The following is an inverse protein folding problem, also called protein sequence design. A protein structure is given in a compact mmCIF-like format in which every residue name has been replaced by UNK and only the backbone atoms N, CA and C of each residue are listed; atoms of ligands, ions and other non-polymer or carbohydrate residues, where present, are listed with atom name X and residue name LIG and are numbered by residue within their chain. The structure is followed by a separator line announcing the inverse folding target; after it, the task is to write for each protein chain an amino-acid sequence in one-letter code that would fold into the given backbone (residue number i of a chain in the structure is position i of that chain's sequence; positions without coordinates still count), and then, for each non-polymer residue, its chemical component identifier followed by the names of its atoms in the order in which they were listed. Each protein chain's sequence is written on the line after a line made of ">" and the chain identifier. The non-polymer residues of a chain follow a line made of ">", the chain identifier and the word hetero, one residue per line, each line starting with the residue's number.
data_IF_016363761015
#
_entry.id   IF_016363761015
#
_cell.length_a   1.000
_cell.length_b   1.000
_cell.length_c   1.000
_cell.angle_alpha   90.00
_cell.angle_beta   90.00
_cell.angle_gamma   90.00
#
_symmetry.space_group_name_H-M   'P 1'
#
loop_
_entity.id
_entity.type
_entity.pdbx_description
1 polymer ?
#
# COMPACT_ATOMS: atom_id res chain seq x y z
N UNK A 1 18.93 -20.59 21.98
CA UNK A 1 18.36 -19.15 23.23
C UNK A 1 18.26 -17.72 21.70
N UNK A 2 17.41 -17.10 21.82
CA UNK A 2 17.17 -16.25 20.70
C UNK A 2 17.72 -15.04 21.39
N UNK A 3 18.23 -13.47 21.23
CA UNK A 3 18.58 -12.70 21.85
C UNK A 3 17.32 -11.58 21.32
N UNK A 4 16.92 -11.11 22.08
CA UNK A 4 15.61 -9.79 21.90
C UNK A 4 16.78 -8.39 21.64
N UNK A 5 16.20 -7.57 21.59
CA UNK A 5 16.58 -5.85 20.80
C UNK A 5 17.51 -5.84 21.50
N UNK A 6 17.23 -5.36 22.76
CA UNK A 6 18.49 -4.90 23.63
C UNK A 6 19.72 -5.74 24.09
N UNK A 7 19.54 -6.73 24.39
CA UNK A 7 20.56 -7.61 23.64
C UNK A 7 21.30 -7.60 22.58
N UNK A 8 20.56 -7.44 21.39
CA UNK A 8 21.31 -7.27 20.45
C UNK A 8 22.10 -5.70 19.97
N UNK A 9 21.58 -5.06 20.59
CA UNK A 9 21.77 -3.83 20.34
C UNK A 9 23.15 -3.40 21.79
N UNK A 10 23.10 -4.02 22.48
CA UNK A 10 24.62 -3.88 23.51
C UNK A 10 25.38 -4.76 22.83
N UNK A 11 25.03 -5.97 22.11
CA UNK A 11 25.74 -6.63 21.32
C UNK A 11 26.96 -5.65 19.74
N UNK A 12 26.14 -5.09 19.84
CA UNK A 12 26.41 -4.04 18.41
C UNK A 12 27.45 -2.86 19.35
N UNK A 13 27.08 -2.57 19.76
CA UNK A 13 27.46 -1.07 20.73
C UNK A 13 28.65 -1.51 21.64
N UNK A 14 29.01 -2.87 21.87
CA UNK A 14 30.10 -3.37 22.39
C UNK A 14 31.37 -3.88 21.32
N UNK A 15 30.87 -4.13 20.26
CA UNK A 15 31.89 -5.04 19.09
C UNK A 15 32.07 -3.85 18.21
N UNK A 16 30.83 -2.69 17.53
CA UNK A 16 31.29 -2.41 16.64
C UNK A 16 32.18 -0.95 16.57
N UNK A 17 33.34 -0.37 15.70
CA UNK A 17 33.91 0.77 15.70
C UNK A 17 33.18 1.95 16.14
N UNK A 18 33.46 2.97 16.73
CA UNK A 18 32.86 4.25 17.69
C UNK A 18 32.49 4.88 15.76
N UNK A 19 33.46 4.92 14.45
CA UNK A 19 32.80 5.68 13.41
C UNK A 19 31.56 4.98 12.79
N UNK A 20 31.29 3.87 13.09
CA UNK A 20 30.47 2.60 12.26
C UNK A 20 29.38 2.35 13.02
N UNK A 21 29.59 2.32 14.25
CA UNK A 21 28.30 2.73 15.31
C UNK A 21 26.74 2.96 15.67
N UNK A 22 26.62 4.58 14.87
CA UNK A 22 25.52 4.91 14.69
C UNK A 22 24.62 4.80 13.31
N UNK A 23 25.53 4.11 12.54
CA UNK A 23 25.18 3.45 11.19
C UNK A 23 24.63 2.00 11.48
N UNK A 24 24.90 1.61 12.39
CA UNK A 24 24.70 0.28 12.29
C UNK A 24 23.44 0.14 13.20
N UNK A 25 23.34 1.04 14.40
CA UNK A 25 22.43 1.48 15.72
C UNK A 25 20.79 1.73 14.98
N UNK A 26 21.05 2.59 13.65
CA UNK A 26 19.85 2.83 13.40
C UNK A 26 19.56 2.17 11.83
N UNK A 27 18.06 2.82 11.57
CA UNK A 27 17.44 1.45 10.37
C UNK A 27 18.18 2.61 8.91
N UNK A 28 18.76 1.77 8.37
CA UNK A 28 19.47 1.83 7.24
C UNK A 28 18.70 2.44 6.33
N UNK A 29 18.76 4.10 6.29
CA UNK A 29 17.83 5.00 5.36
C UNK A 29 18.81 5.45 4.00
N UNK A 30 17.99 5.44 2.78
CA UNK A 30 17.72 5.87 1.58
C UNK A 30 16.96 6.33 0.99
N UNK A 31 17.16 8.00 0.52
CA UNK A 31 16.25 8.74 -0.14
C UNK A 31 16.00 7.82 -1.36
N UNK A 32 14.26 7.51 -2.55
CA UNK A 32 14.55 6.92 -3.75
C UNK A 32 15.27 7.50 -4.59
N UNK A 33 14.76 9.34 -4.93
CA UNK A 33 15.08 9.81 -5.76
C UNK A 33 15.00 11.68 -6.01
N UNK A 34 15.84 12.14 -5.86
CA UNK A 34 15.79 13.79 -6.18
C UNK A 34 14.10 13.76 -6.15
N UNK A 35 13.89 13.73 -7.50
CA UNK A 35 12.48 13.89 -8.14
C UNK A 35 11.58 13.72 -7.19
N UNK A 36 11.87 12.84 -6.14
CA UNK A 36 10.38 12.49 -5.11
C UNK A 36 11.51 12.96 -3.60
N UNK A 37 11.73 13.99 -3.14
CA UNK A 37 12.19 14.14 -2.14
C UNK A 37 11.45 13.64 -0.99
N UNK A 38 10.10 13.01 -0.49
CA UNK A 38 9.51 12.83 0.27
C UNK A 38 9.74 11.07 0.37
N UNK A 39 9.84 10.79 -0.28
CA UNK A 39 10.47 8.81 -0.85
C UNK A 39 11.49 8.05 -0.19
N UNK A 40 11.60 7.99 0.83
CA UNK A 40 12.60 6.87 1.27
C UNK A 40 12.78 5.45 1.44
N UNK A 41 13.53 4.82 1.35
CA UNK A 41 13.64 3.27 1.32
C UNK A 41 14.04 3.28 2.71
N UNK A 42 13.76 2.09 3.57
CA UNK A 42 14.40 2.05 4.97
C UNK A 42 14.85 0.66 4.68
N UNK A 43 15.87 0.29 5.54
CA UNK A 43 15.91 -1.36 6.44
C UNK A 43 16.12 -1.25 7.21
N UNK A 44 15.62 -2.46 8.43
CA UNK A 44 16.51 -2.85 9.89
C UNK A 44 17.68 -1.95 9.98
N UNK A 45 17.53 -1.76 11.22
CA UNK A 45 18.29 -1.38 12.04
C UNK A 45 19.61 -3.13 12.19
N UNK A 46 20.62 -2.78 12.50
CA UNK A 46 21.56 -4.71 12.46
C UNK A 46 20.76 -5.05 14.03
N UNK A 47 20.80 -4.23 15.04
CA UNK A 47 19.70 -5.08 16.25
C UNK A 47 18.38 -5.88 15.58
N UNK A 48 17.70 -4.69 15.20
CA UNK A 48 16.45 -5.93 14.52
C UNK A 48 16.57 -6.42 14.14
N UNK A 49 17.17 -6.57 12.49
CA UNK A 49 17.93 -7.77 11.87
C UNK A 49 18.32 -8.56 12.23
N UNK A 50 19.53 -8.99 13.68
CA UNK A 50 19.74 -9.63 14.37
C UNK A 50 18.44 -10.22 15.45
N UNK A 51 17.54 -9.87 16.11
CA UNK A 51 16.55 -10.24 16.52
C UNK A 51 15.39 -11.06 15.96
N UNK A 52 15.31 -10.27 14.66
CA UNK A 52 14.22 -10.76 13.40
C UNK A 52 14.39 -11.73 12.99
N UNK A 53 15.35 -12.38 12.93
CA UNK A 53 15.98 -13.50 12.09
C UNK A 53 16.58 -14.26 12.93
N UNK A 54 16.56 -14.43 14.32
CA UNK A 54 17.18 -14.71 15.39
C UNK A 54 18.72 -15.36 15.34
N UNK A 55 19.53 -14.30 14.72
CA UNK A 55 21.03 -14.80 14.37
C UNK A 55 21.63 -14.70 16.01
N UNK A 56 21.26 -14.94 16.60
CA UNK A 56 21.83 -15.22 18.00
C UNK A 56 22.95 -15.58 18.35
N UNK A 57 23.64 -15.99 19.30
CA UNK A 57 25.19 -16.27 19.77
C UNK A 57 25.46 -17.72 18.99
N UNK A 58 24.10 -18.69 18.84
CA UNK A 58 25.25 -19.78 18.05
C UNK A 58 25.40 -19.44 16.61
N UNK A 59 24.98 -18.77 16.08
CA UNK A 59 25.04 -18.15 14.65
C UNK A 59 26.22 -17.34 14.76
N UNK A 60 26.29 -16.25 15.63
CA UNK A 60 27.42 -15.22 15.93
C UNK A 60 28.89 -15.53 16.45
N UNK A 61 28.35 -16.23 17.19
CA UNK A 61 29.58 -17.06 18.06
C UNK A 61 30.98 -17.72 17.12
N UNK A 62 30.67 -18.27 16.02
CA UNK A 62 31.19 -18.42 14.97
C UNK A 62 31.75 -17.96 14.00
N UNK A 63 31.36 -16.17 14.21
CA UNK A 63 31.86 -15.45 13.06
C UNK A 63 32.62 -14.22 13.73
N UNK A 64 33.03 -13.60 13.20
CA UNK A 64 33.90 -12.09 13.31
C UNK A 64 32.76 -11.27 12.93
N UNK A 65 32.49 -10.27 14.14
CA UNK A 65 31.85 -8.80 13.76
C UNK A 65 31.89 -8.25 12.21
N UNK A 66 32.97 -7.94 11.62
CA UNK A 66 32.99 -7.81 10.83
C UNK A 66 32.15 -8.75 10.01
N UNK A 67 32.21 -9.36 9.48
CA UNK A 67 31.49 -10.44 8.43
C UNK A 67 30.04 -10.42 9.10
N UNK A 68 29.25 -10.15 9.95
CA UNK A 68 28.06 -10.79 10.19
C UNK A 68 27.72 -8.77 9.80
N UNK A 69 28.14 -8.00 10.14
CA UNK A 69 27.72 -6.22 9.97
C UNK A 69 28.02 -6.28 8.21
N UNK A 70 29.05 -6.76 7.76
CA UNK A 70 29.36 -6.98 6.53
C UNK A 70 28.07 -7.31 5.65
N UNK A 71 27.48 -8.48 5.79
CA UNK A 71 26.00 -9.40 5.64
C UNK A 71 25.22 -8.60 6.22
N UNK A 72 24.44 -7.96 6.81
CA UNK A 72 23.51 -6.63 7.08
C UNK A 72 23.83 -5.48 6.37
N UNK A 73 24.81 -5.08 6.23
CA UNK A 73 24.42 -4.01 5.17
C UNK A 73 24.47 -4.11 3.27
N UNK A 74 24.85 -5.44 3.45
CA UNK A 74 25.10 -6.43 2.04
C UNK A 74 23.02 -6.58 1.61
N UNK A 75 22.77 -6.97 3.16
CA UNK A 75 21.08 -7.45 2.25
C UNK A 75 20.04 -6.42 2.63
N UNK A 76 20.74 -4.97 3.15
CA UNK A 76 20.02 -3.85 3.67
C UNK A 76 20.10 -2.95 2.03
N UNK A 77 21.77 -2.84 1.58
CA UNK A 77 21.63 -2.46 0.35
C UNK A 77 20.61 -3.30 -1.20
N UNK A 78 21.08 -4.45 -0.34
CA UNK A 78 19.90 -5.60 -1.62
C UNK A 78 18.97 -4.92 -1.91
N UNK A 79 17.91 -4.88 -0.18
CA UNK A 79 16.55 -4.60 -0.51
C UNK A 79 16.08 -3.25 -0.61
N UNK A 80 16.93 -2.05 -0.97
CA UNK A 80 16.84 -0.82 -1.31
C UNK A 80 16.85 -0.56 -2.80
N UNK A 81 17.89 -1.64 -3.46
CA UNK A 81 18.43 -1.61 -4.74
C UNK A 81 16.58 -2.18 -5.40
N UNK A 82 16.30 -3.64 -4.51
CA UNK A 82 15.05 -3.74 -5.00
C UNK A 82 13.51 -3.23 -5.35
N UNK A 83 13.57 -2.50 -3.95
CA UNK A 83 12.32 -1.56 -4.09
C UNK A 83 12.57 -0.26 -4.62
N UNK A 84 13.70 -0.15 -4.92
CA UNK A 84 14.16 1.07 -5.86
C UNK A 84 13.70 0.80 -7.49
N UNK A 85 14.17 -0.52 -7.69
CA UNK A 85 13.31 -1.06 -9.00
C UNK A 85 12.36 -0.73 -9.75
N UNK A 86 11.46 -1.03 -8.11
CA UNK A 86 9.94 -1.30 -8.46
C UNK A 86 9.04 -0.09 -8.68
N UNK A 87 9.94 1.31 -7.70
CA UNK A 87 9.40 2.35 -7.99
C UNK A 87 9.63 3.16 -9.60
N UNK A 88 11.16 2.72 -10.13
CA UNK A 88 11.85 2.85 -11.01
C UNK A 88 10.49 2.46 -12.45
N UNK A 89 9.70 1.35 -11.90
CA UNK A 89 8.95 0.51 -13.09
C UNK A 89 7.53 1.29 -13.08
N UNK A 90 7.10 1.99 -11.63
CA UNK A 90 6.04 2.48 -11.48
C UNK A 90 6.10 3.96 -12.07
N UNK A 91 7.31 4.49 -11.54
CA UNK A 91 7.68 5.71 -12.33
C UNK A 91 7.84 5.79 -13.93
N UNK A 92 7.79 4.81 -15.02
CA UNK A 92 7.82 4.30 -15.83
C UNK A 92 6.66 4.49 -16.97
N UNK A 93 5.40 4.33 -16.05
CA UNK A 93 4.21 3.93 -16.29
C UNK A 93 3.02 6.10 -16.34
N UNK A 94 2.16 6.32 -16.92
CA UNK A 94 1.31 7.69 -17.00
C UNK A 94 1.11 7.46 -15.49
N UNK A 95 0.40 6.73 -15.43
CA UNK A 95 -0.63 6.40 -14.08
C UNK A 95 0.28 6.21 -13.25
N UNK A 96 1.38 5.79 -12.92
CA UNK A 96 2.60 5.71 -11.70
C UNK A 96 3.18 6.65 -11.65
N UNK A 97 3.47 7.78 -12.62
CA UNK A 97 4.13 8.72 -12.52
C UNK A 97 3.28 9.96 -11.71
N UNK A 98 1.93 10.06 -12.50
CA UNK A 98 0.95 10.95 -11.19
C UNK A 98 0.79 9.86 -9.93
N UNK A 99 0.63 8.96 -9.53
CA UNK A 99 0.86 8.54 -8.64
C UNK A 99 2.02 9.09 -7.47
N UNK A 100 3.30 8.79 -7.79
CA UNK A 100 4.85 9.41 -6.97
C UNK A 100 4.31 10.67 -7.67
N UNK A 101 3.94 11.40 -8.12
CA UNK A 101 3.60 13.20 -7.83
C UNK A 101 2.63 13.55 -6.81
N UNK A 102 1.90 12.48 -6.86
CA UNK A 102 0.66 13.03 -5.62
C UNK A 102 1.52 12.82 -4.11
N UNK A 103 2.19 11.71 -4.03
CA UNK A 103 2.79 11.68 -3.18
C UNK A 103 3.59 12.74 -2.77
N UNK A 104 4.75 12.94 -3.46
CA UNK A 104 5.75 14.53 -3.71
C UNK A 104 4.91 15.42 -3.48
N UNK A 105 3.20 15.68 -4.00
CA UNK A 105 3.02 17.25 -3.94
C UNK A 105 2.08 16.54 -2.16
N UNK A 106 2.22 15.48 -1.40
CA UNK A 106 2.44 16.09 0.07
C UNK A 106 3.78 16.35 0.70
N UNK A 107 4.22 17.36 0.55
CA UNK A 107 5.42 17.58 1.12
C UNK A 107 5.60 18.03 2.60
N UNK A 108 4.45 18.13 3.23
CA UNK A 108 4.65 18.47 4.79
C UNK A 108 5.11 16.96 5.59
N UNK A 109 4.95 15.62 4.71
CA UNK A 109 4.77 14.60 4.94
C UNK A 109 5.94 13.49 3.92
N UNK A 110 5.94 12.55 4.81
CA UNK A 110 7.10 11.38 4.16
C UNK A 110 6.84 9.90 4.30
N UNK A 111 6.87 9.69 2.83
CA UNK A 111 6.64 8.02 2.71
C UNK A 111 7.62 7.27 3.56
N UNK A 112 7.66 6.12 3.81
CA UNK A 112 9.00 5.31 3.95
C UNK A 112 8.08 3.64 3.66
N UNK A 113 9.25 2.94 3.24
CA UNK A 113 9.08 1.68 2.70
C UNK A 113 10.34 0.79 3.67
N UNK A 114 9.50 0.50 4.21
CA UNK A 114 10.44 -0.87 4.82
C UNK A 114 10.26 -2.27 5.07
N UNK A 115 10.99 -3.06 5.40
CA UNK A 115 10.55 -5.12 5.02
C UNK A 115 9.27 -5.17 5.67
N UNK A 116 8.02 -6.09 4.76
CA UNK A 116 7.15 -6.24 5.41
C UNK A 116 7.17 -7.12 6.90
N UNK A 117 8.00 -8.14 6.81
CA UNK A 117 8.78 -8.87 7.78
C UNK A 117 9.02 -8.17 9.21
N UNK A 118 8.95 -6.67 9.38
CA UNK A 118 9.00 -5.77 10.90
C UNK A 118 7.86 -6.40 11.73
N UNK A 119 6.56 -6.63 10.39
CA UNK A 119 5.29 -6.42 11.07
C UNK A 119 5.02 -7.15 12.53
N UNK A 120 5.67 -8.33 12.46
CA UNK A 120 5.44 -8.63 13.63
C UNK A 120 6.17 -7.88 15.49
N UNK A 121 6.61 -7.01 14.84
CA UNK A 121 7.33 -6.13 16.33
C UNK A 121 6.43 -4.92 15.96
N UNK A 122 6.25 -4.42 14.91
CA UNK A 122 5.04 -3.50 14.40
C UNK A 122 3.32 -3.83 14.79
N UNK A 123 3.23 -4.92 15.36
CA UNK A 123 2.11 -5.22 15.92
C UNK A 123 1.11 -4.74 14.57
N UNK A 124 1.21 -5.30 13.72
CA UNK A 124 0.54 -5.22 12.79
C UNK A 124 -1.01 -6.54 12.67
N UNK A 125 -2.17 -6.19 12.09
CA UNK A 125 -3.15 -7.16 12.51
C UNK A 125 -2.90 -8.25 11.97
N UNK A 126 -2.41 -9.07 11.74
CA UNK A 126 -2.66 -10.79 10.74
C UNK A 126 -1.01 -10.55 9.73
N UNK A 127 -0.93 -11.51 9.57
CA UNK A 127 0.38 -11.87 8.27
C UNK A 127 0.36 -11.19 6.79
N UNK A 128 -0.10 -10.14 6.79
CA UNK A 128 -0.46 -9.11 5.61
C UNK A 128 1.19 -8.78 4.74
N UNK A 129 1.21 -9.91 3.93
CA UNK A 129 2.36 -9.62 3.26
C UNK A 129 2.88 -8.17 2.24
N UNK A 130 1.88 -7.09 2.09
CA UNK A 130 1.97 -5.61 2.41
C UNK A 130 0.99 -5.04 3.36
N UNK A 131 1.38 -3.93 3.62
CA UNK A 131 0.72 -2.57 4.35
C UNK A 131 1.08 -1.79 4.49
N UNK A 132 -0.19 -0.76 4.56
CA UNK A 132 -0.02 0.92 4.82
C UNK A 132 -0.10 0.85 6.46
N UNK A 133 0.64 1.95 6.90
CA UNK A 133 0.35 1.89 8.02
C UNK A 133 0.64 3.77 8.61
N UNK A 134 -0.30 4.93 8.56
CA UNK A 134 0.00 6.25 8.92
C UNK A 134 0.76 6.39 10.51
N UNK A 135 1.48 7.40 10.78
CA UNK A 135 2.58 7.69 11.73
C UNK A 135 2.56 9.20 12.27
N UNK A 136 3.00 9.28 13.23
CA UNK A 136 2.92 10.90 13.60
C UNK A 136 4.15 11.24 12.73
N UNK A 137 3.85 12.92 12.09
CA UNK A 137 4.93 13.17 11.48
C UNK A 137 6.13 13.43 12.22
N UNK A 138 7.14 13.26 11.72
CA UNK A 138 8.45 13.21 12.55
C UNK A 138 8.76 12.23 13.36
N UNK A 139 7.71 11.49 13.64
CA UNK A 139 8.36 10.05 14.21
C UNK A 139 9.27 9.64 13.72
N UNK A 140 10.46 9.45 14.94
CA UNK A 140 11.78 8.72 14.27
C UNK A 140 11.34 6.84 14.31
N UNK A 141 12.02 6.72 13.28
CA UNK A 141 11.69 4.87 12.59
C UNK A 141 12.12 4.11 14.14
N UNK A 142 13.18 4.33 14.77
CA UNK A 142 13.54 3.72 16.07
C UNK A 142 12.75 3.93 16.74
N UNK A 143 11.31 4.36 16.81
CA UNK A 143 10.15 3.80 17.75
C UNK A 143 9.48 3.18 16.98
N UNK A 144 9.54 2.73 15.24
CA UNK A 144 8.39 1.98 15.10
C UNK A 144 8.68 0.52 15.31
N UNK A 145 9.95 0.06 16.11
CA UNK A 145 10.44 -1.17 16.74
C UNK A 145 9.82 -1.46 17.96
N UNK A 146 9.01 -0.39 18.23
CA UNK A 146 8.41 -0.81 19.95
C UNK A 146 6.83 -0.76 19.73
N UNK A 147 5.94 -0.85 18.84
CA UNK A 147 5.26 -0.38 18.20
C UNK A 147 4.16 0.81 18.29
N UNK A 148 4.62 1.20 16.68
CA UNK A 148 4.10 2.48 16.39
C UNK A 148 3.15 2.30 16.36
N UNK A 149 2.54 3.42 17.02
CA UNK A 149 1.15 4.27 17.45
C UNK A 149 0.46 4.89 16.20
N UNK A 150 -0.63 3.97 15.67
CA UNK A 150 -1.08 4.17 14.17
C UNK A 150 -1.68 5.63 14.66
N UNK A 151 -1.23 6.80 13.58
CA UNK A 151 -2.24 8.35 13.33
C UNK A 151 -2.95 8.12 12.97
N UNK A 152 -4.22 7.17 13.08
CA UNK A 152 -5.39 6.56 12.29
C UNK A 152 -6.21 8.22 12.20
N UNK A 153 -5.98 8.92 13.15
CA UNK A 153 -6.86 10.07 13.34
C UNK A 153 -6.56 11.35 12.76
N UNK A 154 -5.37 11.37 12.20
CA UNK A 154 -4.75 12.66 11.45
C UNK A 154 -5.35 11.77 9.61
N UNK A 155 -4.60 10.87 9.39
CA UNK A 155 -4.88 9.78 8.03
C UNK A 155 -6.48 10.41 7.83
N UNK A 156 -7.36 10.14 8.61
CA UNK A 156 -8.57 9.77 8.09
C UNK A 156 -9.48 11.48 7.69
N UNK A 157 -10.14 11.38 6.85
CA UNK A 157 -10.98 12.52 6.20
C UNK A 157 -12.06 13.26 7.69
N UNK A 158 -11.43 14.77 7.77
CA UNK A 158 -12.39 15.28 8.55
C UNK A 158 -13.55 14.87 8.99
N UNK A 159 -13.89 14.37 9.68
CA UNK A 159 -15.09 14.24 10.61
C UNK A 159 -15.46 12.38 10.02
N UNK A 160 -14.93 12.07 9.00
CA UNK A 160 -14.87 10.23 9.25
C UNK A 160 -15.32 9.90 10.17
N UNK A 161 -15.82 8.30 10.49
CA UNK A 161 -15.53 7.84 11.77
C UNK A 161 -14.48 7.06 11.47
N UNK A 162 -13.94 6.89 12.48
CA UNK A 162 -12.97 5.93 12.49
C UNK A 162 -13.46 4.63 12.92
N UNK A 163 -13.14 2.96 12.38
CA UNK A 163 -13.74 1.88 13.02
C UNK A 163 -12.76 1.04 13.50
N UNK A 164 -13.47 0.55 14.13
CA UNK A 164 -12.49 -0.89 14.96
C UNK A 164 -12.67 -1.95 14.18
N UNK A 165 -11.55 -2.74 14.75
CA UNK A 165 -11.32 -4.18 13.64
C UNK A 165 -13.14 -5.01 13.75
N UNK A 166 -13.50 -4.77 14.30
CA UNK A 166 -15.61 -5.30 13.81
C UNK A 166 -16.07 -4.09 13.57
N UNK A 167 -15.37 -3.33 12.14
CA UNK A 167 -15.91 -2.41 11.83
C UNK A 167 -16.93 -1.17 12.59
N UNK A 168 -17.01 -0.94 13.62
CA UNK A 168 -18.29 -0.78 14.67
C UNK A 168 -17.35 0.78 14.50
N UNK A 169 -18.16 2.03 14.37
CA UNK A 169 -17.55 3.54 14.97
C UNK A 169 -16.86 3.59 16.41
N UNK A 170 -15.68 4.11 16.58
CA UNK A 170 -14.56 4.50 17.27
C UNK A 170 -15.38 5.76 17.93
N UNK A 171 -14.90 6.11 18.90
CA UNK A 171 -14.91 7.55 19.85
C UNK A 171 -14.62 8.77 19.07
N UNK A 172 -13.41 8.27 18.49
CA UNK A 172 -12.73 8.99 17.82
C UNK A 172 -13.18 9.47 15.91
N UNK A 173 -12.70 10.82 15.40
CA UNK A 173 -12.55 10.85 14.40
C UNK A 173 -12.03 11.77 13.02
N UNK A 174 -12.07 11.52 12.11
CA UNK A 174 -10.77 11.98 11.32
C UNK A 174 -10.59 13.44 11.46
N UNK A 175 -9.12 14.35 11.20
CA UNK A 175 -9.15 15.59 11.72
C UNK A 175 -8.66 15.93 10.13
N UNK A 176 -8.50 15.17 9.02
CA UNK A 176 -7.72 15.66 7.60
C UNK A 176 -6.50 16.33 7.61
N UNK A 177 -5.95 15.78 8.61
CA UNK A 177 -4.40 16.70 8.58
C UNK A 177 -3.49 15.79 7.92
N UNK A 178 -3.78 14.78 7.32
CA UNK A 178 -2.57 14.18 6.61
C UNK A 178 -1.65 13.30 7.67
N UNK A 179 -0.73 12.41 7.01
CA UNK A 179 0.30 11.50 8.39
C UNK A 179 1.55 11.63 7.46
N UNK A 180 2.46 11.23 7.99
CA UNK A 180 3.78 10.51 7.78
C UNK A 180 2.92 9.05 7.45
N UNK A 181 3.64 8.22 6.25
CA UNK A 181 3.22 6.81 6.36
C UNK A 181 4.22 5.82 6.34
N UNK A 182 4.43 4.86 6.57
CA UNK A 182 5.20 3.64 6.37
C UNK A 182 4.53 2.49 5.65
N UNK A 183 5.30 2.42 4.81
CA UNK A 183 4.95 1.10 3.90
C UNK A 183 5.41 0.03 4.10
N UNK A 184 4.82 -1.50 4.65
CA UNK A 184 5.47 -2.30 5.28
C UNK A 184 5.33 -3.32 4.04
N UNK A 185 6.37 -3.59 3.19
CA UNK A 185 6.73 -4.33 1.86
C UNK A 185 7.66 -5.05 1.25
N UNK A 186 7.87 -6.35 1.29
CA UNK A 186 8.72 -6.66 0.44
C UNK A 186 8.44 -7.54 -0.68
N UNK A 187 9.31 -6.82 -1.70
CA UNK A 187 9.51 -8.00 -2.90
C UNK A 187 9.39 -9.42 -2.90
N UNK A 188 10.35 -9.84 -2.30
CA UNK A 188 10.69 -11.36 -2.17
C UNK A 188 9.24 -11.95 -1.62
N UNK A 189 8.46 -11.71 -1.26
CA UNK A 189 6.95 -12.13 -0.47
C UNK A 189 5.89 -12.24 -2.11
N UNK A 190 6.74 -11.27 -3.33
CA UNK A 190 5.98 -11.29 -5.02
C UNK A 190 6.56 -12.08 -5.54
N UNK A 191 7.71 -12.57 -5.21
CA UNK A 191 8.82 -12.72 -6.35
C UNK A 191 8.45 -14.66 -6.59
N UNK A 192 7.36 -15.41 -6.02
CA UNK A 192 7.53 -16.57 -5.95
C UNK A 192 6.49 -16.73 -6.90
N UNK A 193 6.49 -17.84 -7.71
CA UNK A 193 5.91 -17.73 -9.05
C UNK A 193 4.65 -18.82 -8.46
N UNK A 194 4.29 -19.73 -7.62
CA UNK A 194 3.12 -19.97 -6.59
C UNK A 194 2.30 -18.98 -6.39
N UNK A 195 2.32 -17.90 -5.90
CA UNK A 195 1.84 -16.59 -5.12
C UNK A 195 1.44 -15.66 -6.90
N UNK A 196 2.28 -15.61 -8.28
CA UNK A 196 2.12 -14.40 -8.87
C UNK A 196 1.42 -14.55 -10.45
N UNK A 197 0.93 -15.54 -10.59
CA UNK A 197 0.27 -16.67 -12.01
C UNK A 197 -1.38 -15.53 -11.74
N UNK A 198 -1.22 -14.71 -11.28
CA UNK A 198 -2.78 -14.06 -10.80
C UNK A 198 -1.84 -12.03 -11.48
N UNK A 199 -3.22 -11.40 -11.86
CA UNK A 199 -2.83 -10.28 -12.21
C UNK A 199 -2.94 -9.43 -10.65
N UNK A 200 -2.28 -8.27 -10.61
CA UNK A 200 -2.08 -7.55 -9.62
C UNK A 200 -1.56 -8.22 -8.38
N UNK A 201 -0.92 -9.20 -8.62
CA UNK A 201 0.29 -10.25 -7.21
C UNK A 201 1.75 -10.05 -8.04
N UNK A 202 2.37 -9.06 -8.83
CA UNK A 202 3.47 -8.83 -9.06
C UNK A 202 3.71 -7.86 -8.35
N UNK A 203 5.08 -8.26 -7.88
CA UNK A 203 5.40 -6.76 -7.06
C UNK A 203 5.70 -5.31 -6.98
N UNK A 204 5.64 -5.36 -8.26
CA UNK A 204 5.36 -3.56 -8.77
C UNK A 204 4.24 -2.95 -8.66
N UNK A 205 2.88 -3.84 -8.83
CA UNK A 205 1.15 -4.10 -8.84
C UNK A 205 1.21 -3.81 -7.40
N UNK A 206 1.35 -4.40 -6.88
CA UNK A 206 1.31 -4.54 -5.20
C UNK A 206 1.63 -3.37 -4.63
N UNK A 207 3.08 -2.72 -4.69
CA UNK A 207 3.51 -1.71 -4.45
C UNK A 207 2.34 -0.62 -4.68
N UNK A 208 2.32 -0.58 -6.00
CA UNK A 208 1.25 0.38 -7.01
C UNK A 208 -0.24 0.45 -5.86
N UNK A 209 -0.55 -0.95 -5.47
CA UNK A 209 -1.95 -0.64 -4.77
C UNK A 209 -1.87 0.25 -3.01
N UNK A 210 -0.64 -0.43 -2.89
CA UNK A 210 -0.10 -0.18 -1.26
C UNK A 210 -0.13 1.74 -1.43
N UNK A 211 0.53 1.87 -2.25
CA UNK A 211 0.91 3.57 -2.54
C UNK A 211 -0.02 4.53 -2.71
N UNK A 212 -1.05 4.13 -3.34
CA UNK A 212 -2.73 4.71 -3.55
C UNK A 212 -2.90 4.30 -2.02
N UNK A 213 -3.13 3.85 -1.40
CA UNK A 213 -3.57 4.26 0.44
C UNK A 213 -2.63 5.00 0.76
N UNK A 214 -1.06 4.63 0.73
CA UNK A 214 -0.55 5.67 1.05
C UNK A 214 -0.68 6.95 0.70
N UNK A 215 -1.21 7.51 -0.52
CA UNK A 215 -2.00 9.07 -0.77
C UNK A 215 -2.33 9.28 -0.35
N UNK A 216 -3.88 8.60 0.53
CA UNK A 216 -5.29 8.74 0.89
C UNK A 216 -4.55 9.18 2.53
N UNK A 217 -3.59 8.54 2.99
CA UNK A 217 -3.07 8.69 4.75
C UNK A 217 -2.17 9.61 4.63
N UNK A 218 -1.51 10.52 3.85
CA UNK A 218 -0.67 11.64 3.85
C UNK A 218 -1.50 12.62 3.31
N UNK A 219 -2.83 12.63 2.91
CA UNK A 219 -3.51 13.52 2.70
C UNK A 219 -4.30 14.03 3.58
N UNK A 220 -4.52 12.70 4.92
CA UNK A 220 -5.62 12.75 5.87
C UNK A 220 -6.86 12.58 4.69
N UNK A 221 -7.17 11.60 4.10
CA UNK A 221 -8.77 11.47 3.01
C UNK A 221 -9.36 9.89 3.14
N UNK A 222 -8.45 9.52 4.07
CA UNK A 222 -8.76 7.71 4.17
C UNK A 222 -10.33 7.96 5.03
N UNK A 223 -11.48 7.29 4.28
CA UNK A 223 -12.43 6.88 4.84
C UNK A 223 -12.51 4.85 4.84
N UNK A 224 -12.95 4.79 6.44
CA UNK A 224 -13.84 3.48 6.34
C UNK A 224 -15.15 3.03 6.12
N UNK A 225 -15.59 3.92 4.76
CA UNK A 225 -16.78 4.23 4.57
C UNK A 225 -17.24 2.42 3.20
N UNK A 226 -17.91 1.77 4.31
CA UNK A 226 -18.03 0.38 3.65
C UNK A 226 -18.87 0.51 2.05
N UNK A 227 -18.11 -0.18 1.24
CA UNK A 227 -18.57 -0.29 0.19
C UNK A 227 -19.08 -1.93 -0.07
N UNK A 228 -20.67 -2.33 -0.42
CA UNK A 228 -20.57 -3.19 -0.95
C UNK A 228 -19.95 -3.74 -1.57
N UNK A 229 -20.69 -5.52 -2.02
CA UNK A 229 -19.81 -6.24 -3.10
C UNK A 229 -17.82 -6.88 -2.07
N UNK A 230 -17.42 -6.95 -3.17
CA UNK A 230 -16.05 -7.87 -2.71
C UNK A 230 -14.75 -7.07 -2.49
N UNK A 231 -15.06 -5.38 -2.59
CA UNK A 231 -14.39 -4.34 -1.76
C UNK A 231 -14.42 -3.82 -0.47
N UNK A 232 -15.45 -4.43 0.13
CA UNK A 232 -15.17 -4.26 1.47
C UNK A 232 -14.96 -2.45 1.93
N UNK A 233 -14.36 -1.71 1.48
CA UNK A 233 -14.70 -0.25 1.68
C UNK A 233 -14.07 0.40 0.26
N UNK A 234 -14.42 1.68 0.38
CA UNK A 234 -14.09 3.10 -0.41
C UNK A 234 -12.57 3.20 -0.52
N UNK A 235 -11.70 3.07 0.42
CA UNK A 235 -10.30 2.93 -0.06
C UNK A 235 -9.89 1.70 -1.18
N UNK A 236 -10.19 0.45 -0.44
CA UNK A 236 -9.83 -0.67 -1.42
C UNK A 236 -10.42 -0.81 -2.56
N UNK A 237 -11.63 -0.22 -2.69
CA UNK A 237 -12.26 -0.11 -4.08
C UNK A 237 -11.31 0.70 -4.83
N UNK A 238 -10.86 1.91 -4.19
CA UNK A 238 -10.32 3.48 -5.06
C UNK A 238 -8.77 2.37 -5.71
N UNK A 239 -7.83 1.74 -4.32
CA UNK A 239 -6.56 1.19 -4.83
C UNK A 239 -6.69 0.39 -5.80
N UNK A 240 -7.98 -0.46 -5.90
CA UNK A 240 -7.92 -1.80 -6.68
C UNK A 240 -8.34 -1.17 -7.91
N UNK A 241 -9.33 -0.29 -8.41
CA UNK A 241 -9.55 0.95 -9.33
C UNK A 241 -8.11 1.00 -9.59
N UNK A 242 -7.25 2.04 -9.31
CA UNK A 242 -6.27 2.60 -9.93
C UNK A 242 -4.86 1.89 -9.71
N UNK A 243 -4.85 -0.03 -9.44
CA UNK A 243 -4.13 -0.42 -9.52
C UNK A 243 -4.39 -1.27 -11.38
N UNK A 244 -5.50 -1.61 -11.31
CA UNK A 244 -6.43 -1.84 -12.46
C UNK A 244 -6.00 -1.26 -13.66
N UNK A 245 -6.02 0.30 -13.72
CA UNK A 245 -5.57 1.72 -13.93
C UNK A 245 -4.14 0.98 -14.98
N UNK A 246 -3.22 0.85 -14.03
CA UNK A 246 -1.89 0.66 -13.98
C UNK A 246 -1.63 -0.41 -14.67
N UNK A 247 -2.49 -1.74 -14.43
CA UNK A 247 -2.20 -2.78 -15.14
C UNK A 247 -2.95 -2.88 -16.63
N UNK A 248 -3.75 -2.18 -16.84
CA UNK A 248 -3.76 -1.74 -17.90
C UNK A 248 -3.01 -0.79 -18.89
N UNK A 249 -2.42 0.07 -17.90
CA UNK A 249 -1.12 0.36 -18.53
C UNK A 249 0.21 -0.51 -19.68
N UNK A 250 0.97 -0.99 -18.25
CA UNK A 250 1.07 -2.54 -18.71
C UNK A 250 0.97 -3.38 -19.78
N UNK A 251 -1.00 -3.12 -20.35
CA UNK A 251 -1.33 -4.21 -20.94
C UNK A 251 -1.55 -5.29 -20.58
N UNK A 252 -1.87 -5.72 -18.76
CA UNK A 252 -2.00 -6.91 -18.84
C UNK A 252 -3.12 -7.10 -18.19
N UNK A 253 -3.69 -7.99 -17.69
CA UNK A 253 -5.00 -8.57 -17.38
C UNK A 253 -5.29 -8.05 -16.04
N UNK A 254 -6.02 -7.29 -15.51
CA UNK A 254 -7.12 -6.77 -14.50
C UNK A 254 -6.79 -7.73 -13.62
N UNK A 255 -6.90 -7.24 -12.35
CA UNK A 255 -7.28 -7.94 -11.41
C UNK A 255 -8.97 -7.72 -10.92
N UNK A 256 -9.38 -8.98 -10.61
CA UNK A 256 -10.75 -8.99 -9.77
C UNK A 256 -10.97 -8.68 -8.79
N UNK A 257 -12.18 -8.76 -8.05
CA UNK A 257 -12.45 -8.25 -6.39
C UNK A 257 -12.58 -9.54 -5.99
N UNK A 258 -12.10 -9.25 -4.52
CA UNK A 258 -10.91 -10.52 -3.62
C UNK A 258 -12.06 -10.37 -2.60
N UNK A 259 -13.52 -11.05 -2.70
CA UNK A 259 -14.29 -11.24 -1.11
C UNK A 259 -15.25 -12.52 -0.97
N UNK A 260 -15.33 -13.12 -1.82
CA UNK A 260 -16.64 -14.25 -2.11
C UNK A 260 -15.71 -15.52 -1.57
N UNK A 261 -15.99 -15.65 -0.42
CA UNK A 261 -15.49 -17.34 0.05
C UNK A 261 -16.20 -18.53 0.16
N UNK A 262 -17.19 -18.45 -0.87
CA UNK A 262 -17.07 -19.76 -1.73
C UNK A 262 -15.70 -19.87 -2.91
N UNK A 263 -15.64 -18.71 -3.38
CA UNK A 263 -14.28 -18.48 -4.27
C UNK A 263 -12.92 -18.86 -3.85
N UNK A 264 -12.36 -17.88 -2.34
CA UNK A 264 -11.23 -17.89 -1.97
C UNK A 264 -10.55 -19.41 -1.77
N UNK A 265 -11.02 -20.72 -2.22
CA UNK A 265 -10.50 -21.81 -2.16
C UNK A 265 -11.54 -22.47 -1.07
N UNK A 266 -12.39 -23.53 -1.44
CA UNK A 266 -12.69 -24.54 -0.10
C UNK A 266 -11.30 -24.61 1.00
N UNK A 267 -11.36 -23.58 1.96
CA UNK A 267 -10.85 -23.78 3.37
C UNK A 267 -11.35 -25.05 4.10
N UNK A 268 -10.00 -26.19 4.07
CA UNK A 268 -10.60 -27.63 4.89
C UNK A 268 -9.58 -27.45 6.17
N UNK A 269 -10.13 -27.36 7.67
CA UNK A 269 -9.45 -27.79 9.12
C UNK A 269 -9.34 -28.95 8.67
N UNK A 270 -7.46 -29.17 8.85
CA UNK A 270 -7.11 -30.45 9.48
C UNK A 270 -7.09 -30.13 10.89
N UNK A 271 -7.57 -31.30 11.15
CA UNK A 271 -7.91 -31.56 12.66
C UNK A 271 -6.67 -32.30 13.18
N UNK A 272 -6.21 -32.86 14.69
CA UNK A 272 -5.84 -33.64 15.20
C UNK A 272 -6.41 -33.69 16.70
N UNK A 273 -6.69 -34.64 17.30
CA UNK A 273 -7.54 -35.13 18.33
C UNK A 273 -8.56 -34.11 18.67
N UNK A 274 -9.94 -33.76 17.57
CA UNK A 274 -10.84 -33.05 17.84
C UNK A 274 -10.28 -30.80 18.25
N UNK A 275 -8.99 -30.65 17.91
CA UNK A 275 -8.71 -29.80 17.54
C UNK A 275 -7.74 -29.60 16.65
N UNK A 276 -8.64 -27.86 15.41
CA UNK A 276 -8.03 -27.79 14.45
C UNK A 276 -6.46 -27.03 14.71
N UNK A 277 -5.72 -28.20 13.67
CA UNK A 277 -4.26 -27.35 13.87
C UNK A 277 -3.72 -26.14 13.04
N UNK A 278 -4.44 -26.49 11.66
CA UNK A 278 -4.05 -25.33 10.50
C UNK A 278 -5.23 -25.24 9.45
N UNK A 279 -5.65 -24.52 8.97
CA UNK A 279 -6.67 -24.40 7.41
C UNK A 279 -5.85 -24.45 6.79
N UNK A 280 -6.24 -25.23 5.79
CA UNK A 280 -5.64 -24.81 4.52
C UNK A 280 -6.51 -24.40 3.70
N UNK A 281 -6.13 -23.70 2.70
CA UNK A 281 -6.72 -22.99 1.28
C UNK A 281 -6.99 -23.80 0.11
N UNK A 282 -7.23 -24.28 -0.24
CA UNK A 282 -7.29 -24.88 -1.68
C UNK A 282 -6.79 -24.08 -2.93
N UNK A 283 -5.82 -23.43 -3.65
CA UNK A 283 -5.67 -23.00 -4.48
C UNK A 283 -6.95 -22.24 -5.45
N UNK A 284 -7.17 -21.08 -5.25
CA UNK A 284 -7.88 -20.32 -6.23
C UNK A 284 -7.78 -21.38 -7.76
N UNK A 285 -8.90 -21.54 -8.22
CA UNK A 285 -8.98 -21.83 -9.70
C UNK A 285 -8.16 -21.27 -10.83
N UNK A 286 -7.42 -21.40 -11.88
CA UNK A 286 -6.82 -20.51 -12.67
C UNK A 286 -7.82 -19.24 -13.20
N UNK A 287 -7.53 -18.51 -13.66
CA UNK A 287 -8.42 -16.52 -13.49
C UNK A 287 -9.18 -16.12 -13.05
N UNK A 288 -9.50 -17.17 -11.50
CA UNK A 288 -10.23 -16.49 -10.70
C UNK A 288 -10.04 -14.79 -10.15
N UNK A 289 -8.68 -14.71 -10.26
CA UNK A 289 -8.16 -13.12 -9.93
C UNK A 289 -8.47 -12.16 -10.93
N UNK A 290 -8.84 -12.60 -12.61
CA UNK A 290 -9.00 -11.48 -13.75
C UNK A 290 -10.84 -10.93 -13.43
N UNK A 291 -10.51 -9.66 -14.10
CA UNK A 291 -11.81 -9.03 -13.91
C UNK A 291 -12.43 -9.58 -15.09
N UNK A 292 -13.61 -9.83 -15.10
CA UNK A 292 -14.71 -10.81 -16.31
C UNK A 292 -15.08 -9.78 -17.01
N UNK A 293 -15.32 -8.24 -16.73
CA UNK A 293 -15.86 -7.63 -17.56
C UNK A 293 -15.58 -5.68 -17.66
N UNK A 294 -14.43 -5.69 -17.95
CA UNK A 294 -13.98 -4.27 -18.02
C UNK A 294 -14.85 -3.13 -18.59
N UNK A 295 -15.04 -3.81 -19.73
CA UNK A 295 -15.87 -2.58 -20.79
C UNK A 295 -17.01 -2.14 -19.48
N UNK A 296 -18.09 -2.95 -19.35
CA UNK A 296 -19.12 -2.48 -18.41
C UNK A 296 -18.71 -1.96 -16.67
N UNK A 297 -17.79 -2.17 -16.49
CA UNK A 297 -17.60 -1.95 -15.05
C UNK A 297 -18.01 -0.60 -14.62
N UNK A 298 -18.45 0.39 -15.55
CA UNK A 298 -19.06 1.54 -14.82
C UNK A 298 -20.48 1.92 -15.01
N UNK A 299 -21.13 1.17 -15.54
CA UNK A 299 -22.59 0.85 -15.58
C UNK A 299 -22.95 -0.63 -15.63
N UNK A 300 -22.70 -1.61 -15.17
CA UNK A 300 -22.43 -2.97 -13.93
C UNK A 300 -22.26 -3.14 -13.11
N UNK A 301 -22.26 -1.98 -12.27
CA UNK A 301 -21.13 -1.91 -11.01
C UNK A 301 -21.82 -3.21 -9.76
N UNK A 302 -22.14 -4.03 -10.17
CA UNK A 302 -22.24 -5.18 -9.43
C UNK A 302 -23.30 -5.05 -8.29
N UNK A 303 -23.14 -5.41 -6.79
CA UNK A 303 -23.77 -5.32 -5.94
C UNK A 303 -23.13 -4.09 -4.77
N UNK A 304 -23.06 -3.07 -5.39
CA UNK A 304 -22.35 -2.02 -4.80
C UNK A 304 -23.40 -1.00 -4.34
N UNK A 305 -23.31 -0.69 -3.16
CA UNK A 305 -24.29 0.40 -2.21
C UNK A 305 -23.95 1.86 -2.70
N UNK A 306 -22.36 2.32 -3.07
CA UNK A 306 -21.98 3.21 -3.74
C UNK A 306 -21.64 2.86 -5.40
N UNK A 307 -22.50 3.58 -6.35
CA UNK A 307 -22.08 3.99 -7.86
C UNK A 307 -19.98 3.83 -7.81
N UNK A 308 -19.90 3.69 -9.17
CA UNK A 308 -18.69 3.89 -9.74
C UNK A 308 -18.38 5.39 -9.83
N UNK A 309 -19.95 6.00 -10.22
CA UNK A 309 -19.74 7.46 -10.67
C UNK A 309 -19.20 8.15 -9.06
N UNK A 310 -19.94 8.00 -7.96
CA UNK A 310 -20.54 8.37 -6.69
C UNK A 310 -18.63 8.39 -6.39
N UNK A 311 -18.34 7.10 -6.27
CA UNK A 311 -16.49 6.50 -5.57
C UNK A 311 -15.85 7.38 -6.68
N UNK A 312 -15.53 7.29 -7.65
CA UNK A 312 -14.99 8.25 -8.47
C UNK A 312 -15.52 9.76 -8.45
N UNK A 313 -16.10 10.76 -8.27
CA UNK A 313 -16.49 11.62 -8.03
C UNK A 313 -15.85 12.30 -6.63
N UNK A 314 -16.04 11.44 -5.58
CA UNK A 314 -15.38 11.84 -4.15
C UNK A 314 -14.13 11.36 -4.38
N UNK A 315 -13.32 10.82 -4.84
CA UNK A 315 -11.89 10.70 -5.35
C UNK A 315 -11.35 11.90 -6.26
N UNK A 316 -12.38 12.77 -7.31
CA UNK A 316 -12.10 13.98 -7.73
C UNK A 316 -12.07 15.32 -6.87
N UNK A 317 -12.98 14.92 -6.34
CA UNK A 317 -13.12 16.04 -5.05
C UNK A 317 -11.79 16.28 -4.02
N UNK A 318 -11.85 15.31 -3.31
CA UNK A 318 -10.30 15.02 -2.58
C UNK A 318 -9.10 15.06 -3.58
N UNK A 319 -8.55 14.69 -4.22
CA UNK A 319 -7.32 14.32 -4.96
C UNK A 319 -7.45 14.78 -6.43
N UNK A 320 -7.79 16.25 -6.36
CA UNK A 320 -8.35 16.85 -7.97
C UNK A 320 -7.04 17.05 -8.82
N UNK A 321 -5.84 17.19 -8.39
CA UNK A 321 -4.23 17.33 -8.91
C UNK A 321 -4.45 15.94 -9.33
N UNK A 322 -4.28 14.89 -8.58
CA UNK A 322 -3.85 13.20 -9.44
C UNK A 322 -5.02 12.82 -10.04
N UNK A 323 -6.65 12.97 -10.05
CA UNK A 323 -7.28 12.90 -10.52
C UNK A 323 -7.47 13.41 -12.29
N UNK A 324 -6.97 14.77 -12.17
CA UNK A 324 -6.85 15.66 -13.60
C UNK A 324 -5.68 14.78 -14.30
N UNK A 325 -4.53 14.41 -13.68
CA UNK A 325 -3.46 13.55 -14.02
C UNK A 325 -3.71 12.05 -15.23
N UNK A 326 -4.74 12.06 -14.41
CA UNK A 326 -5.08 10.65 -14.85
C UNK A 326 -6.18 10.42 -15.73
N UNK A 327 -7.29 11.50 -15.66
CA UNK A 327 -7.97 11.76 -16.76
C UNK A 327 -7.34 12.13 -17.88
N UNK A 328 -6.22 12.66 -17.70
CA UNK A 328 -5.52 13.12 -19.27
C UNK A 328 -4.65 11.71 -19.62
N UNK A 329 -4.86 11.59 -19.44
CA UNK A 329 -3.43 9.82 -19.58
C UNK A 329 -3.96 9.82 -21.36
N UNK A 330 -3.20 9.13 -22.32
CA UNK A 330 -3.58 9.17 -23.82
C UNK A 330 -4.34 8.37 -23.98
N UNK A 331 -5.27 8.44 -25.05
CA UNK A 331 -6.63 7.54 -25.12
C UNK A 331 -5.83 6.05 -25.54
N UNK A 332 -4.82 5.85 -26.02
CA UNK A 332 -4.43 5.17 -26.91
C UNK A 332 -3.93 4.11 -25.67
N UNK A 333 -3.49 4.50 -24.13
CA UNK A 333 -3.68 3.55 -23.43
C UNK A 333 -3.13 4.29 -22.18
N UNK A 334 -3.65 4.18 -20.82
CA UNK A 334 -4.79 3.00 -20.44
C UNK A 334 -5.82 2.51 -21.21
N UNK A 335 -5.91 0.96 -22.02
CA UNK A 335 -6.87 0.68 -22.34
C UNK A 335 -8.72 1.06 -20.82
N UNK A 336 -7.71 0.64 -20.10
CA UNK A 336 -9.73 0.48 -19.04
C UNK A 336 -8.74 1.88 -18.26
N UNK A 337 -9.30 3.04 -17.74
CA UNK A 337 -8.97 3.83 -17.44
C UNK A 337 -10.74 4.91 -16.75
N UNK A 338 -11.27 4.24 -15.68
CA UNK A 338 -12.41 5.07 -15.34
C UNK A 338 -12.65 6.25 -14.59
N UNK A 339 -11.26 6.65 -14.48
CA UNK A 339 -11.23 8.36 -14.00
C UNK A 339 -11.23 9.45 -15.71
N UNK A 340 -10.93 9.25 -16.38
CA UNK A 340 -11.20 9.39 -17.47
C UNK A 340 -12.96 9.31 -18.00
N UNK A 341 -12.97 7.98 -17.76
CA UNK A 341 -14.76 7.83 -18.06
C UNK A 341 -15.50 8.77 -17.59
N UNK A 342 -15.22 9.04 -15.79
CA UNK A 342 -15.84 9.75 -15.35
C UNK A 342 -15.98 11.16 -16.09
N UNK A 343 -14.86 11.52 -15.98
CA UNK A 343 -14.23 12.94 -16.54
C UNK A 343 -15.46 13.36 -17.89
N UNK A 344 -14.98 12.44 -19.00
CA UNK A 344 -15.93 12.59 -19.89
C UNK A 344 -17.60 12.55 -19.71
N UNK A 345 -18.16 11.78 -19.30
CA UNK A 345 -19.65 12.20 -18.47
C UNK A 345 -19.96 12.93 -18.15
N UNK A 346 -18.85 13.56 -17.02
CA UNK A 346 -19.21 14.61 -16.50
C UNK A 346 -19.15 16.21 -17.71
N UNK A 347 -17.98 16.58 -18.24
CA UNK A 347 -17.98 17.28 -19.45
C UNK A 347 -19.86 17.04 -20.37
N UNK A 348 -19.50 16.41 -20.57
CA UNK A 348 -21.21 15.51 -21.70
C UNK A 348 -22.40 16.11 -20.75
N UNK A 349 -22.94 15.81 -19.79
CA UNK A 349 -23.94 16.48 -18.68
C UNK A 349 -23.96 17.70 -18.23
N UNK A 350 -22.85 18.64 -18.52
CA UNK A 350 -22.63 20.28 -18.66
C UNK A 350 -22.84 21.03 -19.40
N UNK A 351 -22.28 20.01 -20.92
CA UNK A 351 -23.02 20.57 -21.90
C UNK A 351 -24.28 20.52 -22.17
N UNK A 352 -24.98 19.50 -21.76
CA UNK A 352 -26.64 19.10 -21.85
C UNK A 352 -26.87 20.44 -20.86
N UNK A 353 -26.94 20.26 -19.93
CA UNK A 353 -27.27 21.40 -18.95
C UNK A 353 -27.33 22.80 -19.78
N UNK A 354 -25.86 23.06 -20.16
CA UNK A 354 -25.97 24.61 -20.69
C UNK A 354 -26.54 24.67 -21.68
N UNK A 355 -26.98 23.85 -23.12
CA UNK A 355 -27.47 23.84 -24.29
C UNK A 355 -28.81 24.24 -23.84
N UNK A 356 -29.27 23.73 -22.67
CA UNK A 356 -30.79 23.55 -21.75
C UNK A 356 -31.48 25.02 -21.59
N UNK A 357 -30.11 25.38 -20.81
CA UNK A 357 -30.38 27.01 -20.18
C UNK A 357 -29.99 27.96 -21.14
N UNK A 358 -29.43 28.06 -22.12
CA UNK A 358 -29.71 28.50 -23.52
C UNK A 358 -30.66 28.71 -24.39
N UNK A 359 -31.67 27.80 -24.32
CA UNK A 359 -32.92 27.41 -24.90
C UNK A 359 -34.41 28.09 -23.97
N UNK A 360 -33.95 28.13 -22.74
CA UNK A 360 -34.75 29.21 -21.95
C UNK A 360 -34.30 30.62 -21.70
N UNK A 361 -33.59 30.50 -21.86
CA UNK A 361 -33.20 31.68 -22.13
C UNK A 361 -33.31 32.46 -23.52
N UNK A 362 -33.48 32.37 -24.51
CA UNK A 362 -33.46 32.75 -25.94
C UNK A 362 -35.25 32.60 -26.43
N UNK A 363 -36.14 31.95 -25.28
CA UNK A 363 -37.26 31.96 -25.40
C UNK A 363 -38.17 33.18 -24.86
N UNK A 364 -37.16 33.94 -24.31
CA UNK A 364 -38.03 35.39 -23.39
C UNK A 364 -38.34 36.73 -24.35
#
# INVERSE_FOLDING_TARGET
>A
MSWDYDQCADYVKRNAPAASRPALLMPATRGYSPKFPTISILYYSMPDWLAIFELGPRHIGQRKFESVAHEYKFVAQTYHGKVAKLFDAIAGSGSGAALLQEIAAASRHSLRVLPHWHWKQANLAGPRNASVRPVRAGEKLASAVNGTFSNTVAAHAKGAPILDDNRKPTSEVGTGQGSDVVVFYSPEDWERKDSTDSPGFEPDEVLFHELVHATRDLRGFHTGRPVDGDFGNEEEYLATTLANLYLSEKGKPLRGVYDEPSERGRSREIKANGQTLFRVIDPPPKGWAVMRDPDHWYDAPGPVNLSPDELIQRFSDTQKAFYRALSQLPDAKPKFNPVKEHAKRRASGQALARQQQTIRQGTR
#
